data_IF_877404049915
#
_entry.id   IF_877404049915
#
_cell.length_a   1.000
_cell.length_b   1.000
_cell.length_c   1.000
_cell.angle_alpha   90.00
_cell.angle_beta   90.00
_cell.angle_gamma   90.00
#
_symmetry.space_group_name_H-M   'P 1'
#
loop_
_entity.id
_entity.type
_entity.pdbx_description
1 polymer ?
#
# COMPACT_ATOMS: atom_id res chain seq x y z
N UNK A 1 -6.72 -8.10 3.77
CA UNK A 1 -6.29 -7.12 5.17
C UNK A 1 -6.79 -7.68 6.19
N UNK A 2 -7.83 -8.60 6.11
CA UNK A 2 -8.86 -8.95 7.58
C UNK A 2 -7.59 -10.07 8.27
N UNK A 3 -7.70 -11.07 7.81
CA UNK A 3 -6.68 -11.98 7.95
C UNK A 3 -5.30 -11.26 8.80
N UNK A 4 -4.94 -10.35 8.28
CA UNK A 4 -3.20 -9.60 8.40
C UNK A 4 -3.38 -9.13 9.32
N UNK A 5 -4.42 -8.24 9.78
CA UNK A 5 -5.13 -7.70 10.99
C UNK A 5 -5.10 -8.37 12.04
N UNK A 6 -5.91 -9.72 11.75
CA UNK A 6 -6.32 -10.51 13.37
C UNK A 6 -5.02 -11.27 13.84
N UNK A 7 -3.91 -11.22 12.72
CA UNK A 7 -2.32 -12.20 13.08
C UNK A 7 -2.29 -10.95 14.29
N UNK A 8 -2.46 -9.65 14.51
CA UNK A 8 -1.78 -8.73 15.21
C UNK A 8 -2.64 -8.19 16.23
N UNK A 9 -3.47 -8.57 16.33
CA UNK A 9 -5.02 -8.13 17.01
C UNK A 9 -5.52 -9.20 17.81
N UNK A 10 -5.45 -10.03 16.91
CA UNK A 10 -6.08 -11.27 17.47
C UNK A 10 -7.74 -11.19 16.95
N UNK A 11 -8.75 -11.89 18.19
CA UNK A 11 -10.04 -11.52 17.82
C UNK A 11 -10.45 -10.16 17.97
N UNK A 12 -10.59 -9.01 16.76
CA UNK A 12 -10.80 -8.11 16.68
C UNK A 12 -12.40 -7.76 15.74
N UNK A 13 -13.22 -6.64 16.14
CA UNK A 13 -14.32 -6.22 15.15
C UNK A 13 -13.74 -5.58 13.67
N UNK A 14 -14.44 -6.78 13.24
CA UNK A 14 -14.08 -6.66 11.08
C UNK A 14 -14.74 -5.16 10.99
N UNK A 15 -15.42 -4.68 11.75
CA UNK A 15 -15.73 -3.47 11.16
C UNK A 15 -15.00 -1.97 11.70
N UNK A 16 -13.81 -2.23 12.46
CA UNK A 16 -12.79 -1.18 12.37
C UNK A 16 -12.30 -1.01 11.60
N UNK A 17 -11.92 -1.85 10.66
CA UNK A 17 -11.29 -1.48 9.35
C UNK A 17 -12.32 -0.74 8.06
N UNK A 18 -13.19 -1.24 8.09
CA UNK A 18 -14.15 -0.54 7.25
C UNK A 18 -14.75 1.18 7.70
N UNK A 19 -14.50 0.64 9.29
CA UNK A 19 -15.22 2.22 9.81
C UNK A 19 -13.84 3.32 9.70
N UNK A 20 -12.44 2.77 10.22
CA UNK A 20 -11.64 3.30 10.15
C UNK A 20 -11.16 4.21 8.42
N UNK A 21 -11.56 3.01 7.40
CA UNK A 21 -11.28 3.82 6.08
C UNK A 21 -12.51 4.84 6.19
N UNK A 22 -13.94 4.81 6.11
CA UNK A 22 -14.86 5.54 6.14
C UNK A 22 -14.98 6.57 6.88
N UNK A 23 -14.39 6.74 8.08
CA UNK A 23 -13.54 7.96 9.09
C UNK A 23 -13.02 8.75 8.20
N UNK A 24 -11.77 8.02 7.49
CA UNK A 24 -10.76 8.82 6.88
C UNK A 24 -9.02 8.96 7.71
N UNK A 25 -9.07 7.45 8.72
CA UNK A 25 -8.04 7.34 9.17
C UNK A 25 -7.31 6.73 8.14
N UNK A 26 -7.65 5.81 7.45
CA UNK A 26 -7.01 4.90 6.56
C UNK A 26 -7.25 5.71 5.33
N UNK A 27 -6.62 5.12 4.28
CA UNK A 27 -6.96 5.31 2.46
C UNK A 27 -6.39 3.87 1.81
N UNK A 28 -6.98 3.30 0.88
CA UNK A 28 -6.26 2.70 -0.29
C UNK A 28 -5.57 3.02 -0.89
N UNK A 29 -4.30 2.55 -1.34
CA UNK A 29 -3.50 2.71 -2.43
C UNK A 29 -2.28 1.71 -2.75
N UNK A 30 -1.80 2.35 -4.10
CA UNK A 30 -0.55 1.27 -4.55
C UNK A 30 0.56 1.43 -3.71
N UNK A 31 0.99 0.76 -2.65
CA UNK A 31 2.26 1.25 -1.73
C UNK A 31 3.18 -0.31 -2.01
N UNK A 32 2.98 -1.41 -1.54
CA UNK A 32 3.63 -2.57 -2.00
C UNK A 32 2.55 -2.81 -3.09
N UNK A 33 1.57 -3.43 -2.91
CA UNK A 33 0.32 -3.44 -3.80
C UNK A 33 -0.31 -2.70 -3.38
N UNK A 34 -2.37 -2.54 -3.88
CA UNK A 34 -3.22 -2.41 -3.52
C UNK A 34 -3.50 -2.96 -1.85
N UNK A 35 -3.16 -1.83 -0.56
CA UNK A 35 -3.22 -2.30 0.56
C UNK A 35 -4.22 -0.92 1.10
N UNK A 36 -4.15 -1.16 2.38
CA UNK A 36 -4.43 0.30 3.28
C UNK A 36 -3.52 0.69 3.89
N UNK A 37 -3.22 2.01 3.85
CA UNK A 37 -2.05 2.86 4.77
C UNK A 37 -2.95 3.60 5.43
N UNK A 38 -2.20 4.56 6.61
CA UNK A 38 -2.83 5.53 7.38
C UNK A 38 -2.72 6.98 6.26
N UNK A 39 -3.89 7.52 6.50
CA UNK A 39 -4.46 8.81 5.10
C UNK A 39 -3.33 9.89 5.28
N UNK A 40 -2.48 9.88 6.32
CA UNK A 40 -1.09 10.60 6.78
C UNK A 40 -0.16 10.27 5.41
N UNK A 41 -0.39 8.91 4.94
CA UNK A 41 0.89 8.61 3.94
C UNK A 41 0.77 9.66 2.42
N UNK A 42 -0.75 9.89 2.25
CA UNK A 42 -0.71 10.50 1.03
C UNK A 42 0.23 11.41 0.47
N UNK A 43 0.58 12.00 1.30
CA UNK A 43 2.30 12.75 1.01
C UNK A 43 2.63 12.17 0.42
N UNK A 44 3.19 10.86 0.91
CA UNK A 44 4.66 9.65 0.48
C UNK A 44 3.82 9.65 -0.50
N UNK A 45 2.90 8.80 -0.98
CA UNK A 45 2.39 8.13 -2.48
C UNK A 45 2.07 9.28 -3.29
N UNK A 46 1.44 10.23 -3.30
CA UNK A 46 1.30 11.66 -4.05
C UNK A 46 1.75 12.02 -5.35
N UNK A 47 3.58 12.03 -4.83
CA UNK A 47 4.15 11.55 -6.56
C UNK A 47 3.88 10.71 -7.11
N UNK A 48 3.45 9.40 -6.99
CA UNK A 48 3.22 8.33 -8.35
C UNK A 48 1.57 8.47 -8.73
N UNK A 49 1.07 8.65 -7.44
CA UNK A 49 -0.33 9.45 -8.34
C UNK A 49 -0.24 10.70 -9.53
N UNK A 50 0.89 11.85 -9.00
CA UNK A 50 1.42 12.85 -10.37
C UNK A 50 1.68 11.97 -11.43
N UNK A 51 2.47 11.12 -11.53
CA UNK A 51 3.33 10.54 -12.63
C UNK A 51 2.53 8.89 -12.94
N UNK A 52 1.79 8.93 -12.63
CA UNK A 52 0.86 7.75 -13.00
C UNK A 52 1.36 6.89 -14.10
N UNK A 53 1.84 7.29 -15.11
CA UNK A 53 2.52 6.27 -16.36
C UNK A 53 3.68 5.51 -15.82
N UNK A 54 4.45 6.31 -14.62
CA UNK A 54 5.40 5.12 -14.06
C UNK A 54 4.87 4.10 -13.39
N UNK A 55 4.13 4.22 -13.45
CA UNK A 55 3.01 2.91 -12.86
C UNK A 55 2.93 1.50 -13.57
N UNK A 56 3.37 1.29 -14.48
CA UNK A 56 3.81 0.23 -15.62
C UNK A 56 1.99 0.37 -15.65
N UNK A 57 1.75 -1.75 -15.26
CA UNK A 57 0.83 -2.26 -16.10
C UNK A 57 -0.45 -1.53 -15.40
N UNK A 58 -0.63 -0.93 -14.18
CA UNK A 58 -1.14 -0.45 -13.51
C UNK A 58 -1.87 0.43 -13.50
N UNK A 59 -1.42 0.97 -15.07
CA UNK A 59 -2.01 2.44 -15.48
C UNK A 59 -1.66 2.16 -17.25
N UNK A 60 -2.71 2.62 -17.75
CA UNK A 60 -2.71 2.70 -19.58
C UNK A 60 -3.20 3.45 -20.16
N UNK A 61 -1.92 4.34 -20.20
CA UNK A 61 -2.01 5.67 -20.82
C UNK A 61 -3.07 5.49 -21.78
N UNK A 62 -2.54 4.82 -23.14
CA UNK A 62 -3.56 5.13 -24.19
C UNK A 62 -4.74 5.02 -24.09
N UNK A 63 -5.57 4.29 -23.03
CA UNK A 63 -6.49 4.27 -22.80
C UNK A 63 -7.24 5.12 -22.02
N UNK A 64 -6.56 6.08 -21.27
CA UNK A 64 -7.30 7.16 -20.75
C UNK A 64 -7.58 8.33 -21.94
N UNK A 65 -6.52 8.70 -22.70
CA UNK A 65 -6.35 9.10 -23.73
C UNK A 65 -7.65 8.62 -24.77
N UNK A 66 -7.60 7.29 -25.61
CA UNK A 66 -8.74 6.79 -26.34
C UNK A 66 -10.55 7.09 -25.32
N UNK A 67 -10.26 7.20 -24.42
CA UNK A 67 -11.80 7.48 -23.30
C UNK A 67 -11.65 8.40 -22.56
N UNK A 68 -10.96 9.71 -22.78
CA UNK A 68 -11.04 10.99 -22.36
C UNK A 68 -12.30 11.35 -21.79
N UNK A 69 -12.93 11.88 -23.39
CA UNK A 69 -14.45 12.16 -22.68
C UNK A 69 -15.14 11.54 -21.92
N UNK A 70 -15.06 9.80 -22.33
CA UNK A 70 -15.63 9.22 -21.00
C UNK A 70 -15.85 9.35 -19.73
N UNK A 71 -14.65 9.43 -19.16
CA UNK A 71 -13.52 9.84 -17.84
C UNK A 71 -13.82 10.92 -17.62
N UNK A 72 -13.81 12.20 -18.28
CA UNK A 72 -14.56 13.37 -17.88
C UNK A 72 -15.79 13.38 -17.83
N UNK A 73 -16.73 12.43 -18.43
CA UNK A 73 -17.81 11.92 -18.08
C UNK A 73 -18.34 11.48 -17.15
N UNK A 74 -17.17 10.47 -16.47
CA UNK A 74 -17.48 10.03 -15.01
C UNK A 74 -17.04 11.09 -13.73
N UNK A 75 -16.11 11.62 -13.85
CA UNK A 75 -15.78 12.54 -12.99
C UNK A 75 -16.82 13.83 -12.90
N UNK A 76 -17.38 14.35 -13.80
CA UNK A 76 -19.00 15.13 -13.61
C UNK A 76 -20.12 14.05 -13.17
N UNK A 77 -20.14 13.13 -13.56
CA UNK A 77 -21.42 12.65 -12.71
C UNK A 77 -20.56 12.05 -11.20
N UNK A 78 -19.59 11.88 -10.66
CA UNK A 78 -18.99 11.50 -9.28
C UNK A 78 -19.21 12.86 -8.76
N UNK A 79 -19.08 14.03 -9.09
CA UNK A 79 -19.34 15.68 -8.62
C UNK A 79 -20.46 15.92 -8.58
N UNK A 80 -20.81 15.33 -9.36
CA UNK A 80 -22.67 15.88 -9.41
C UNK A 80 -23.54 14.96 -8.61
N UNK A 81 -23.23 13.73 -8.39
CA UNK A 81 -24.43 12.79 -7.81
C UNK A 81 -23.46 11.90 -6.57
N UNK A 82 -22.54 12.34 -6.38
CA UNK A 82 -21.80 11.73 -5.25
C UNK A 82 -21.04 9.74 -5.56
N UNK A 83 -20.14 9.96 -4.74
CA UNK A 83 -19.63 8.31 -4.75
C UNK A 83 -20.03 7.50 -5.25
N UNK A 84 -19.28 7.01 -6.00
CA UNK A 84 -19.82 5.33 -7.08
C UNK A 84 -19.23 4.39 -6.92
N UNK A 85 -19.53 3.26 -7.34
CA UNK A 85 -18.87 1.81 -7.43
C UNK A 85 -18.56 1.39 -9.28
N UNK A 86 -17.87 0.67 -9.41
CA UNK A 86 -17.62 -0.09 -10.84
C UNK A 86 -19.02 -0.94 -10.57
N UNK A 87 -19.87 -1.48 -10.39
CA UNK A 87 -20.82 -2.34 -10.16
C UNK A 87 -22.08 -1.35 -9.96
N UNK A 88 -22.29 -0.20 -9.96
CA UNK A 88 -23.48 0.72 -9.77
C UNK A 88 -23.37 1.05 -12.07
N UNK A 89 -22.67 0.27 -12.45
CA UNK A 89 -22.35 0.69 -14.35
C UNK A 89 -23.10 -0.98 -14.63
N UNK A 90 -22.94 -1.69 -14.03
CA UNK A 90 -23.07 -3.16 -14.86
C UNK A 90 -24.65 -3.60 -14.90
N UNK A 91 -25.62 -2.35 -15.11
CA UNK A 91 -26.89 -3.02 -14.89
C UNK A 91 -27.48 -1.86 -15.20
N UNK A 92 -28.14 -1.56 -16.75
CA UNK A 92 -28.84 -0.75 -17.05
C UNK A 92 -30.53 -1.35 -16.73
N UNK A 93 -31.43 -0.86 -15.77
CA UNK A 93 -32.56 -1.03 -15.71
C UNK A 93 -33.45 -1.12 -17.42
N UNK A 94 -33.81 -2.32 -17.54
CA UNK A 94 -34.37 -2.39 -18.81
C UNK A 94 -35.57 -1.21 -19.16
N UNK A 95 -34.77 -0.42 -20.78
CA UNK A 95 -35.85 0.65 -21.19
C UNK A 95 -35.10 1.50 -20.81
N UNK A 96 -34.07 1.73 -20.06
CA UNK A 96 -33.35 3.18 -20.23
C UNK A 96 -32.49 3.13 -21.54
N UNK A 97 -32.82 3.43 -22.38
CA UNK A 97 -31.91 3.71 -23.95
C UNK A 97 -31.09 5.46 -23.65
N UNK A 98 -30.06 5.52 -22.64
CA UNK A 98 -29.40 6.31 -22.42
C UNK A 98 -27.80 6.00 -22.93
N UNK A 99 -27.04 7.18 -23.16
CA UNK A 99 -25.33 6.81 -23.42
C UNK A 99 -24.79 5.42 -22.20
N UNK A 100 -25.42 5.18 -21.48
CA UNK A 100 -25.48 3.73 -20.57
C UNK A 100 -25.12 2.45 -20.97
N UNK A 101 -24.76 2.32 -22.79
CA UNK A 101 -24.84 1.37 -22.96
C UNK A 101 -23.34 0.52 -22.54
N UNK A 102 -23.24 -0.46 -22.05
CA UNK A 102 -21.95 -1.43 -21.13
C UNK A 102 -20.44 -1.32 -21.47
N UNK A 103 -19.78 -1.17 -20.79
CA UNK A 103 -17.88 -1.43 -20.80
C UNK A 103 -17.66 0.38 -20.72
N UNK A 104 -16.22 0.53 -20.03
CA UNK A 104 -15.91 -0.22 -19.03
C UNK A 104 -15.42 0.63 -17.87
N UNK A 105 -16.53 1.55 -17.40
CA UNK A 105 -16.39 2.14 -15.97
C UNK A 105 -15.36 1.57 -15.00
N UNK A 106 -14.99 0.04 -14.53
CA UNK A 106 -14.24 -0.56 -13.80
C UNK A 106 -12.50 0.01 -14.39
N UNK A 107 -12.64 -0.35 -15.67
CA UNK A 107 -11.27 0.22 -16.07
C UNK A 107 -10.84 1.86 -16.19
N UNK A 108 -12.03 2.74 -16.13
CA UNK A 108 -12.00 4.16 -15.97
C UNK A 108 -11.80 4.60 -14.52
N UNK A 109 -12.59 3.87 -13.46
CA UNK A 109 -12.40 4.44 -11.96
C UNK A 109 -10.81 3.63 -11.71
N UNK A 110 -10.21 2.11 -12.08
CA UNK A 110 -9.11 1.71 -11.93
C UNK A 110 -8.12 2.94 -12.36
N UNK A 111 -8.17 3.91 -13.66
CA UNK A 111 -7.14 4.47 -14.09
C UNK A 111 -7.17 5.69 -13.18
N UNK A 112 -8.35 6.41 -13.38
CA UNK A 112 -8.49 7.42 -12.24
C UNK A 112 -7.88 7.51 -10.32
N UNK A 113 -8.19 6.00 -10.56
CA UNK A 113 -7.93 6.02 -9.03
C UNK A 113 -6.16 5.45 -8.76
N UNK A 114 -5.68 4.86 -9.71
CA UNK A 114 -3.97 5.18 -10.29
C UNK A 114 -3.29 6.64 -10.47
N UNK A 115 -4.17 7.63 -10.84
CA UNK A 115 -4.00 8.84 -11.22
C UNK A 115 -4.20 9.75 -10.04
N UNK A 116 -4.52 9.20 -8.77
CA UNK A 116 -4.89 9.97 -7.89
C UNK A 116 -6.13 10.96 -8.25
N UNK A 117 -7.05 10.81 -8.93
CA UNK A 117 -8.14 11.79 -9.26
C UNK A 117 -9.67 11.34 -8.37
N UNK A 118 -9.62 10.07 -8.31
CA UNK A 118 -10.58 9.54 -6.78
C UNK A 118 -9.68 8.84 -6.41
N UNK A 119 -10.42 8.48 -4.91
CA UNK A 119 -10.31 7.69 -3.82
C UNK A 119 -11.02 6.87 -3.42
N UNK A 120 -10.63 6.31 -2.81
CA UNK A 120 -11.64 4.78 -1.86
C UNK A 120 -11.95 5.30 -0.59
N UNK A 121 -13.58 5.64 -0.40
CA UNK A 121 -13.79 6.04 0.87
C UNK A 121 -14.27 4.96 1.62
N UNK A 122 -14.87 3.89 1.02
CA UNK A 122 -15.52 2.41 1.82
C UNK A 122 -15.34 1.56 1.15
N UNK A 123 -16.12 0.57 1.35
CA UNK A 123 -15.73 -0.23 1.20
C UNK A 123 -17.32 -1.42 1.28
N UNK A 124 -18.28 -1.36 -0.17
CA UNK A 124 -19.88 -2.08 0.20
C UNK A 124 -19.53 -3.40 -0.24
N UNK A 125 -19.58 -4.58 0.46
CA UNK A 125 -19.97 -5.74 -0.04
C UNK A 125 -18.18 -6.13 -0.90
N UNK A 126 -17.34 -5.94 -0.61
CA UNK A 126 -15.57 -6.06 -1.16
C UNK A 126 -15.63 -5.05 -2.10
N UNK A 127 -16.93 -4.13 -2.73
CA UNK A 127 -16.53 -3.52 -3.99
C UNK A 127 -15.96 -2.15 -3.50
N UNK A 128 -15.05 -0.97 -3.99
CA UNK A 128 -14.27 -0.03 -3.62
C UNK A 128 -15.49 1.10 -3.97
N UNK A 129 -15.88 2.02 -3.26
CA UNK A 129 -16.62 3.13 -3.43
C UNK A 129 -15.71 4.22 -3.24
N UNK A 130 -15.96 5.06 -4.87
CA UNK A 130 -15.03 5.81 -5.38
C UNK A 130 -15.33 7.67 -5.26
N UNK A 131 -14.98 8.24 -4.29
CA UNK A 131 -15.03 9.32 -4.62
C UNK A 131 -13.78 10.59 -5.01
N UNK A 132 -14.16 11.82 -5.74
CA UNK A 132 -13.21 12.77 -6.06
C UNK A 132 -12.09 13.06 -4.92
N UNK A 133 -10.71 13.12 -5.41
CA UNK A 133 -9.55 13.32 -4.39
C UNK A 133 -9.70 14.35 -3.41
N UNK A 134 -10.30 15.86 -3.61
CA UNK A 134 -10.50 16.80 -3.36
C UNK A 134 -11.55 16.87 -2.38
N UNK A 135 -12.46 16.11 -2.72
CA UNK A 135 -13.47 15.99 -1.49
C UNK A 135 -13.45 15.38 -0.59
N UNK A 136 -12.25 14.02 -0.59
CA UNK A 136 -12.06 12.81 0.48
C UNK A 136 -10.67 14.06 0.97
N UNK A 137 -9.73 14.71 0.49
CA UNK A 137 -8.46 15.50 0.90
C UNK A 137 -8.95 17.23 0.52
N UNK A 138 -9.66 18.10 0.97
CA UNK A 138 -10.25 18.82 1.05
C UNK A 138 -9.15 20.23 1.65
N UNK A 139 -8.43 19.68 2.41
CA UNK A 139 -7.75 21.00 3.03
C UNK A 139 -6.16 20.77 2.01
N UNK A 140 -5.87 19.25 1.18
CA UNK A 140 -4.62 19.10 0.66
C UNK A 140 -4.32 20.22 -0.62
N UNK A 141 -3.23 20.17 -0.43
CA UNK A 141 -2.82 21.39 -1.54
C UNK A 141 -1.48 21.02 -2.10
N UNK A 142 -1.59 20.80 -3.89
CA UNK A 142 -0.27 19.97 -4.07
C UNK A 142 1.52 20.93 -4.09
N UNK A 143 0.72 22.82 -4.02
CA UNK A 143 2.14 23.12 -3.78
C UNK A 143 2.41 23.56 -2.41
N UNK A 144 1.32 23.25 -1.31
CA UNK A 144 2.13 23.64 -0.10
C UNK A 144 2.18 22.18 1.09
N UNK A 145 1.76 21.01 0.18
CA UNK A 145 2.04 19.91 1.17
C UNK A 145 2.80 18.75 0.61
N UNK A 146 2.87 18.48 -0.67
CA UNK A 146 3.62 17.69 -1.31
C UNK A 146 5.00 17.43 -0.71
N UNK A 147 5.69 16.50 -0.88
CA UNK A 147 7.35 16.21 -0.64
C UNK A 147 7.73 15.88 -1.94
N UNK A 148 8.62 16.24 -2.25
CA UNK A 148 10.01 15.61 -3.05
C UNK A 148 10.08 14.03 -3.19
N UNK A 149 9.92 13.07 -4.41
CA UNK A 149 10.11 11.72 -4.37
C UNK A 149 11.17 11.17 -3.16
N UNK A 150 12.64 11.70 -3.41
CA UNK A 150 13.38 11.52 -2.77
C UNK A 150 13.25 11.78 -1.49
N UNK A 151 12.28 12.71 -0.82
CA UNK A 151 12.21 12.91 0.57
C UNK A 151 11.14 11.72 0.83
N UNK A 152 9.71 11.64 0.11
CA UNK A 152 8.98 10.56 0.54
C UNK A 152 9.60 8.76 0.41
N UNK A 153 10.72 8.96 -0.59
CA UNK A 153 11.57 7.45 -0.81
C UNK A 153 12.27 7.39 0.42
N UNK A 154 12.85 8.17 1.16
CA UNK A 154 13.96 8.31 2.72
C UNK A 154 12.74 7.95 3.36
N UNK A 155 11.74 8.58 3.73
CA UNK A 155 10.67 8.01 4.61
C UNK A 155 10.41 6.66 4.50
N UNK A 156 9.82 6.84 3.20
CA UNK A 156 9.53 4.97 2.90
C UNK A 156 10.35 3.75 3.72
N UNK A 157 11.94 4.34 3.35
CA UNK A 157 12.66 3.43 3.76
C UNK A 157 12.87 3.39 5.48
N UNK A 158 12.57 4.32 6.00
CA UNK A 158 12.71 4.67 7.38
C UNK A 158 11.58 3.32 7.90
N UNK A 159 10.24 4.05 7.00
CA UNK A 159 9.04 2.93 7.79
C UNK A 159 9.53 1.05 7.34
N UNK A 160 10.07 1.32 5.92
CA UNK A 160 10.47 -0.21 6.35
C UNK A 160 11.66 -0.55 7.03
N UNK A 161 12.51 0.10 7.51
CA UNK A 161 13.79 -0.17 8.41
C UNK A 161 12.93 -0.74 9.61
N UNK A 162 11.90 0.26 10.14
CA UNK A 162 11.21 0.04 11.74
C UNK A 162 10.29 -0.85 11.45
N UNK A 163 9.93 -1.10 10.48
CA UNK A 163 8.31 -2.51 10.22
C UNK A 163 9.45 -3.95 10.08
N UNK A 164 10.77 -4.23 9.39
CA UNK A 164 11.02 -5.38 9.05
C UNK A 164 12.17 -5.61 10.53
N UNK A 165 12.47 -4.37 11.18
CA UNK A 165 13.33 -5.10 12.24
C UNK A 165 15.07 -5.33 12.22
N UNK A 166 14.90 -6.67 11.74
CA UNK A 166 16.27 -6.82 11.37
C UNK A 166 16.33 -6.86 9.86
N UNK A 167 17.26 -6.37 9.27
CA UNK A 167 17.13 -6.08 7.82
C UNK A 167 18.53 -6.27 6.78
N UNK A 168 18.30 -6.58 5.44
CA UNK A 168 19.83 -5.76 4.32
C UNK A 168 18.65 -5.30 3.89
N UNK A 169 19.70 -3.91 3.65
CA UNK A 169 19.37 -2.94 2.60
C UNK A 169 18.43 -3.19 1.13
N UNK A 170 19.04 -4.30 0.86
CA UNK A 170 18.12 -4.57 -0.07
C UNK A 170 16.74 -5.31 0.02
N UNK A 171 16.22 -5.62 0.95
CA UNK A 171 14.71 -5.64 1.90
C UNK A 171 13.67 -4.70 1.64
N UNK A 172 14.80 -3.13 1.68
CA UNK A 172 13.98 -1.96 2.16
C UNK A 172 13.05 -1.69 1.15
N UNK A 173 13.41 -1.85 0.09
CA UNK A 173 12.85 -1.14 -1.13
C UNK A 173 11.67 -2.23 -1.36
N UNK A 174 11.56 -3.30 -1.16
CA UNK A 174 10.09 -4.02 -1.57
C UNK A 174 9.12 -4.02 -1.07
N UNK A 175 9.42 -3.19 0.59
CA UNK A 175 8.13 -2.98 1.15
C UNK A 175 7.31 -2.28 0.51
N UNK A 176 7.60 -0.82 -0.19
CA UNK A 176 6.81 0.15 -0.68
C UNK A 176 7.13 -0.24 -2.65
N UNK A 177 7.57 -0.74 -2.92
CA UNK A 177 8.14 -0.94 -4.29
C UNK A 177 8.81 -0.44 -5.12
N UNK A 178 9.56 -0.12 -4.23
CA UNK A 178 10.67 1.30 -4.89
C UNK A 178 11.62 0.85 -5.42
N UNK A 179 11.54 1.72 -6.53
CA UNK A 179 12.70 1.69 -8.08
C UNK A 179 13.92 2.17 -7.84
N UNK A 180 14.65 1.31 -7.31
CA UNK A 180 16.05 1.71 -7.03
C UNK A 180 16.54 3.15 -6.41
N UNK A 181 15.67 3.08 -5.20
CA UNK A 181 16.29 4.37 -4.35
C UNK A 181 17.88 4.14 -3.96
N UNK A 182 18.18 4.96 -3.04
CA UNK A 182 19.82 5.48 -2.86
C UNK A 182 19.83 4.97 -1.69
N UNK A 183 20.03 3.31 -1.70
CA UNK A 183 20.06 2.67 -0.27
C UNK A 183 21.25 2.80 0.53
N UNK A 184 22.35 3.08 -0.20
CA UNK A 184 23.62 3.20 0.16
C UNK A 184 23.85 4.25 1.40
N UNK A 185 23.18 5.51 0.52
CA UNK A 185 23.31 6.97 0.91
C UNK A 185 22.61 6.62 2.36
N UNK A 186 21.38 6.31 2.21
CA UNK A 186 20.19 6.08 3.24
C UNK A 186 21.10 5.58 4.72
N UNK A 187 21.44 4.29 3.87
CA UNK A 187 22.38 3.62 4.87
C UNK A 187 23.48 4.10 5.73
N UNK A 188 24.34 4.55 4.97
CA UNK A 188 25.20 5.89 5.45
C UNK A 188 24.68 6.73 6.69
N UNK A 189 23.84 7.49 6.16
CA UNK A 189 22.96 8.63 6.86
C UNK A 189 22.87 8.60 7.91
N UNK A 190 21.82 6.69 7.93
CA UNK A 190 20.98 6.71 9.05
C UNK A 190 22.13 5.94 10.34
N UNK A 191 23.15 5.29 9.89
CA UNK A 191 24.59 4.42 10.36
C UNK A 191 24.60 5.84 11.41
N UNK A 192 25.65 6.74 10.89
CA UNK A 192 26.05 8.34 11.38
C UNK A 192 24.95 8.82 12.65
N UNK A 193 23.70 8.70 12.11
CA UNK A 193 22.35 9.24 12.99
C UNK A 193 22.07 8.25 13.64
N UNK A 194 23.15 6.86 14.17
CA UNK A 194 22.88 6.47 15.09
C UNK A 194 21.25 5.33 15.18
N UNK A 195 20.72 5.76 14.30
CA UNK A 195 19.38 5.27 13.82
C UNK A 195 18.86 3.80 13.79
N UNK A 196 19.90 3.50 13.06
CA UNK A 196 20.42 1.91 12.64
C UNK A 196 21.53 1.19 13.47
N UNK A 197 21.64 0.03 13.69
CA UNK A 197 22.54 -0.73 14.27
C UNK A 197 23.21 -1.79 13.39
N UNK A 198 24.40 -1.73 13.31
CA UNK A 198 25.20 -2.86 12.75
C UNK A 198 24.85 -4.63 13.55
N UNK A 199 24.74 -5.41 12.80
CA UNK A 199 24.21 -6.76 13.63
C UNK A 199 24.95 -7.93 13.04
N UNK A 200 25.37 -8.98 13.56
CA UNK A 200 25.52 -10.28 13.16
C UNK A 200 24.89 -11.29 13.72
N UNK A 201 24.08 -12.16 12.63
CA UNK A 201 23.33 -13.25 12.96
C UNK A 201 24.11 -14.47 12.11
N UNK A 202 24.35 -15.45 13.02
CA UNK A 202 24.87 -16.62 12.97
C UNK A 202 24.62 -17.10 11.44
N UNK A 203 23.56 -17.39 10.83
CA UNK A 203 22.79 -18.14 9.63
C UNK A 203 22.82 -16.86 8.66
N UNK A 204 22.62 -15.65 8.86
CA UNK A 204 22.09 -14.12 8.00
C UNK A 204 23.50 -13.90 7.83
N UNK A 205 24.72 -13.82 8.80
CA UNK A 205 25.59 -12.86 8.44
C UNK A 205 25.80 -11.38 9.11
N UNK A 206 25.60 -10.32 8.38
CA UNK A 206 25.77 -9.04 8.85
C UNK A 206 24.22 -8.66 8.19
N UNK A 207 24.12 -7.84 9.11
CA UNK A 207 22.79 -6.91 8.99
C UNK A 207 22.57 -5.80 9.78
N UNK A 208 21.64 -4.93 9.60
CA UNK A 208 21.29 -4.10 10.36
C UNK A 208 20.03 -4.12 11.19
N UNK A 209 20.11 -3.18 12.47
CA UNK A 209 18.95 -3.28 13.22
C UNK A 209 18.26 -1.95 13.59
N UNK A 210 17.18 -1.60 13.45
CA UNK A 210 16.30 -0.26 13.82
C UNK A 210 16.58 0.29 15.07
N UNK A 211 17.04 1.17 15.58
CA UNK A 211 17.20 1.74 16.60
C UNK A 211 16.31 1.49 17.88
N UNK A 212 15.43 1.36 17.18
CA UNK A 212 13.63 1.03 18.06
C UNK A 212 13.24 -0.10 18.56
N UNK A 213 14.45 -0.91 18.25
CA UNK A 213 14.30 -2.51 18.41
C UNK A 213 15.22 -2.40 19.29
N UNK A 214 16.43 -1.85 19.38
CA UNK A 214 17.52 -2.61 20.44
C UNK A 214 17.36 -3.14 21.97
N UNK A 215 16.12 -2.65 22.57
CA UNK A 215 15.62 -3.02 23.63
C UNK A 215 15.28 -4.48 23.61
N UNK A 216 14.84 -5.14 22.41
CA UNK A 216 14.49 -6.38 22.08
C UNK A 216 15.19 -7.34 21.92
N UNK A 217 16.67 -6.76 21.44
CA UNK A 217 17.43 -7.05 20.67
C UNK A 217 18.42 -7.54 22.55
N UNK A 218 18.61 -6.83 23.71
CA UNK A 218 18.83 -7.28 24.56
C UNK A 218 18.57 -8.44 25.38
N UNK A 219 16.98 -7.94 24.93
CA UNK A 219 16.50 -9.53 25.41
C UNK A 219 16.51 -10.38 25.21
N UNK A 220 16.34 -10.94 23.78
CA UNK A 220 16.84 -11.63 23.01
C UNK A 220 18.12 -12.42 22.90
N UNK A 221 19.24 -11.96 23.52
CA UNK A 221 20.77 -11.86 23.79
C UNK A 221 20.05 -12.99 25.45
N UNK A 222 19.48 -12.37 26.22
CA UNK A 222 19.57 -12.68 27.43
C UNK A 222 18.73 -13.67 27.57
N UNK A 223 18.51 -14.35 26.47
CA UNK A 223 17.37 -15.57 26.79
C UNK A 223 15.50 -14.90 27.15
N UNK A 224 15.20 -13.63 27.42
CA UNK A 224 14.36 -13.06 27.55
C UNK A 224 12.79 -12.56 26.21
N UNK A 225 13.62 -13.36 25.36
CA UNK A 225 12.43 -12.72 24.29
C UNK A 225 11.36 -14.39 24.13
N UNK A 226 10.62 -14.10 24.79
CA UNK A 226 9.46 -15.69 24.64
C UNK A 226 8.25 -15.46 23.60
N UNK A 227 8.20 -16.06 22.69
CA UNK A 227 6.74 -16.10 21.88
C UNK A 227 5.70 -16.31 23.09
N UNK A 228 4.56 -15.58 23.13
CA UNK A 228 3.43 -15.70 23.60
C UNK A 228 2.21 -16.07 22.67
N UNK A 229 2.30 -15.89 21.78
CA UNK A 229 1.29 -16.43 21.28
C UNK A 229 1.81 -17.30 19.83
N UNK A 230 0.41 -17.78 19.26
CA UNK A 230 1.13 -18.46 17.64
C UNK A 230 -0.37 -17.73 16.71
N UNK A 231 -0.05 -17.65 15.60
CA UNK A 231 -1.15 -16.93 14.42
C UNK A 231 -0.93 -17.23 13.12
N UNK A 232 -2.19 -17.51 12.65
CA UNK A 232 -2.26 -18.17 11.56
C UNK A 232 -1.96 -17.00 10.23
N UNK A 233 -0.93 -17.00 9.26
CA UNK A 233 -0.45 -15.75 8.66
C UNK A 233 -1.28 -15.70 7.41
N UNK A 234 -1.74 -14.69 6.29
CA UNK A 234 -1.77 -14.82 5.38
C UNK A 234 -1.00 -14.84 4.09
N UNK A 235 -1.22 -14.95 3.33
CA UNK A 235 0.02 -15.31 2.12
C UNK A 235 0.28 -14.42 2.06
N UNK A 236 -0.26 -12.75 2.15
CA UNK A 236 -0.28 -11.83 1.61
C UNK A 236 0.52 -10.56 2.83
N UNK A 237 0.49 -11.45 4.41
CA UNK A 237 1.39 -10.75 5.25
C UNK A 237 2.85 -10.26 5.43
N UNK A 238 3.06 -9.02 5.43
CA UNK A 238 4.07 -8.20 5.38
C UNK A 238 5.25 -9.26 5.81
N UNK A 239 5.49 -10.24 6.92
CA UNK A 239 6.42 -11.44 7.26
C UNK A 239 7.03 -11.90 6.01
N UNK A 240 5.95 -12.61 5.36
CA UNK A 240 5.96 -13.96 4.08
C UNK A 240 5.81 -13.17 2.95
N UNK A 241 5.94 -12.25 2.08
CA UNK A 241 4.92 -11.92 1.38
C UNK A 241 6.57 -12.03 0.54
N UNK A 242 7.38 -11.65 0.97
CA UNK A 242 8.58 -11.80 0.24
C UNK A 242 9.77 -12.99 0.88
N UNK A 243 9.38 -13.83 -0.46
CA UNK A 243 9.58 -14.98 -0.03
C UNK A 243 10.91 -15.62 0.03
N UNK A 244 11.63 -14.83 -0.30
CA UNK A 244 13.46 -14.77 -0.52
C UNK A 244 13.74 -14.79 1.13
N UNK A 245 12.64 -13.82 1.39
CA UNK A 245 13.27 -13.44 3.42
C UNK A 245 12.40 -14.45 3.74
N UNK A 246 11.23 -14.83 3.61
CA UNK A 246 10.26 -15.62 4.56
C UNK A 246 11.57 -16.79 4.75
N UNK A 247 12.12 -17.14 3.54
CA UNK A 247 12.42 -18.99 3.10
C UNK A 247 14.02 -18.69 4.32
N UNK A 248 14.68 -17.37 3.88
CA UNK A 248 16.51 -17.19 4.86
C UNK A 248 15.98 -16.97 6.20
N UNK A 249 14.46 -16.43 7.11
CA UNK A 249 14.49 -16.30 8.05
C UNK A 249 13.65 -17.57 8.75
N UNK A 250 13.27 -18.28 8.19
CA UNK A 250 12.24 -19.16 8.87
C UNK A 250 12.79 -21.27 8.53
N UNK A 251 13.46 -20.86 7.02
CA UNK A 251 13.80 -22.39 6.39
C UNK A 251 12.45 -22.93 6.01
N UNK A 252 11.52 -21.74 5.63
CA UNK A 252 10.23 -22.02 5.24
C UNK A 252 9.77 -21.85 3.74
N UNK A 253 9.60 -22.25 2.61
CA UNK A 253 9.05 -21.78 1.31
C UNK A 253 7.76 -22.43 0.85
N UNK A 254 6.68 -21.20 0.55
CA UNK A 254 5.53 -21.34 -0.27
C UNK A 254 5.50 -20.79 -1.54
N UNK A 255 4.46 -21.63 -2.71
CA UNK A 255 3.69 -20.89 -3.31
C UNK A 255 2.51 -21.28 -3.18
N UNK A 256 1.63 -19.98 -3.74
CA UNK A 256 -0.29 -20.35 -4.03
C UNK A 256 0.55 -20.63 -5.34
N UNK A 257 -0.65 -21.64 -5.53
CA UNK A 257 -0.59 -22.02 -6.81
C UNK A 257 -1.54 -21.33 -7.92
N UNK A 258 -1.97 -20.16 -7.51
CA UNK A 258 -2.18 -19.06 -8.85
C UNK A 258 -0.89 -18.65 -9.22
N UNK A 259 0.14 -18.82 -8.37
CA UNK A 259 1.46 -18.10 -8.97
C UNK A 259 2.66 -19.54 -9.93
N UNK A 260 2.16 -20.81 -9.83
CA UNK A 260 3.04 -21.74 -10.36
C UNK A 260 2.36 -22.09 -12.09
N UNK A 261 2.74 -21.97 -12.86
CA UNK A 261 3.05 -22.47 -14.03
C UNK A 261 2.24 -23.52 -14.32
N UNK A 262 0.81 -23.46 -14.92
CA UNK A 262 0.15 -25.23 -15.50
C UNK A 262 1.39 -26.25 -16.20
#
# INVERSE_FOLDING_TARGET
PYLVLFSRLGNYPAQWLDESLARGELMEYWAHEACFMPRSDFRLIRHRMLAPEKMGWKYKDAWMQEHEAEIAQLIQHIHDKGPVRSADFEHPRKGASGWWEWKPHKRHLEGLFTAGKVMVIERRNFQRVYDLTHRVMPDWDDERDLVSQTEAEIIMLDNSARSLGIFREQWLADYYRLKRPALAAWREARAEQQQIIAVHVEKLGNLWLHADLLPLLERALAGKLTATHSAVLSPFDPVVWDRKRAEQLFDFSYRLECYTPA
#
